data_IF_977195230052
#
_entry.id   IF_977195230052
#
_cell.length_a   1.000
_cell.length_b   1.000
_cell.length_c   1.000
_cell.angle_alpha   90.00
_cell.angle_beta   90.00
_cell.angle_gamma   90.00
#
_symmetry.space_group_name_H-M   'P 1'
#
loop_
_entity.id
_entity.type
_entity.pdbx_description
1 polymer ?
#
# COMPACT_ATOMS: atom_id res chain seq x y z
N UNK A 1 -12.63 -9.24 7.24
CA UNK A 1 -13.21 -9.82 6.37
C UNK A 1 -13.14 -11.36 7.46
N UNK A 2 -14.36 -11.65 8.58
CA UNK A 2 -13.56 -12.90 9.32
C UNK A 2 -14.50 -13.82 8.28
N UNK A 3 -15.00 -14.18 7.10
CA UNK A 3 -15.36 -15.47 6.70
C UNK A 3 -14.30 -15.95 5.44
N UNK A 4 -12.75 -14.90 5.70
CA UNK A 4 -11.86 -14.51 4.49
C UNK A 4 -10.72 -15.59 5.79
N UNK A 5 -10.64 -14.73 7.29
CA UNK A 5 -9.53 -15.13 7.87
C UNK A 5 -9.99 -16.23 8.76
N UNK A 6 -11.05 -16.83 9.24
CA UNK A 6 -11.34 -17.51 10.21
C UNK A 6 -10.86 -18.68 9.72
N UNK A 7 -10.96 -18.98 8.24
CA UNK A 7 -10.45 -20.43 7.44
C UNK A 7 -8.94 -20.44 8.13
N UNK A 8 -8.20 -19.45 8.02
CA UNK A 8 -6.79 -19.33 7.96
C UNK A 8 -5.94 -19.40 9.14
N UNK A 9 -6.99 -18.43 10.24
CA UNK A 9 -6.44 -18.14 11.89
C UNK A 9 -7.56 -19.12 12.78
N UNK A 10 -8.80 -19.47 12.34
CA UNK A 10 -9.96 -20.04 13.46
C UNK A 10 -10.77 -19.31 14.12
N UNK A 11 -11.41 -19.22 14.78
CA UNK A 11 -12.61 -18.38 15.39
C UNK A 11 -12.12 -17.56 16.76
N UNK A 12 -10.98 -17.80 17.77
CA UNK A 12 -10.44 -16.94 18.01
C UNK A 12 -9.25 -16.18 17.85
N UNK A 13 -9.08 -15.17 16.72
CA UNK A 13 -8.47 -14.58 16.78
C UNK A 13 -8.35 -12.78 16.81
N UNK A 14 -7.62 -12.21 16.69
CA UNK A 14 -7.72 -10.73 16.59
C UNK A 14 -6.65 -10.13 16.13
N UNK A 15 -7.12 -8.85 15.79
CA UNK A 15 -6.30 -7.83 14.65
C UNK A 15 -5.28 -6.89 15.56
N UNK A 16 -3.94 -7.62 14.79
CA UNK A 16 -2.75 -6.65 15.77
C UNK A 16 -2.46 -5.52 15.00
N UNK A 17 -2.51 -3.97 15.27
CA UNK A 17 -1.72 -2.92 14.79
C UNK A 17 -2.98 -2.55 13.86
N UNK A 18 -3.03 -3.05 12.49
CA UNK A 18 -4.35 -2.49 11.53
C UNK A 18 -4.73 -3.52 11.19
N UNK A 19 -4.19 -4.61 10.49
CA UNK A 19 -4.68 -5.32 9.49
C UNK A 19 -4.39 -6.76 9.74
N UNK A 20 -3.16 -7.31 10.49
CA UNK A 20 -2.81 -8.06 10.97
C UNK A 20 -3.18 -9.48 11.73
N UNK A 21 -4.03 -10.04 11.34
CA UNK A 21 -4.58 -11.56 12.08
C UNK A 21 -3.47 -12.29 13.35
N UNK A 22 -4.04 -12.65 14.12
CA UNK A 22 -3.45 -13.35 14.81
C UNK A 22 -3.78 -13.92 15.83
N UNK A 23 -3.65 -15.64 16.28
CA UNK A 23 -4.57 -16.29 16.97
C UNK A 23 -3.95 -15.91 18.71
N UNK A 24 -5.19 -15.76 19.15
CA UNK A 24 -5.16 -14.92 20.95
C UNK A 24 -3.87 -15.94 21.36
N UNK A 25 -2.90 -15.69 22.32
CA UNK A 25 -2.17 -16.62 23.01
C UNK A 25 -0.94 -17.62 22.14
N UNK A 26 -1.65 -17.42 20.87
CA UNK A 26 -0.63 -18.68 19.76
C UNK A 26 0.11 -17.96 19.05
N UNK A 27 -0.10 -16.78 18.72
CA UNK A 27 0.65 -16.00 17.76
C UNK A 27 0.92 -15.25 17.29
N UNK A 28 2.34 -14.48 16.72
CA UNK A 28 3.19 -13.09 17.26
C UNK A 28 3.61 -13.01 15.54
N UNK A 29 3.52 -11.73 15.34
CA UNK A 29 4.17 -11.03 13.81
C UNK A 29 5.48 -10.62 14.75
N UNK A 30 6.70 -10.50 14.04
CA UNK A 30 7.98 -10.28 13.57
C UNK A 30 7.64 -8.68 12.79
N UNK A 31 7.08 -7.68 13.53
CA UNK A 31 6.97 -6.46 12.61
C UNK A 31 8.05 -5.72 11.60
N UNK A 32 7.79 -6.06 9.96
CA UNK A 32 9.10 -5.44 9.49
C UNK A 32 8.63 -4.41 8.76
N UNK A 33 8.16 -3.10 9.26
CA UNK A 33 7.34 -1.69 8.91
C UNK A 33 6.79 -2.27 6.75
N UNK A 34 7.70 -1.60 6.23
CA UNK A 34 7.49 -1.57 4.64
C UNK A 34 8.75 -1.84 3.63
N UNK A 35 8.75 -1.89 2.41
CA UNK A 35 9.74 -1.43 1.67
C UNK A 35 8.85 -0.59 0.84
N UNK A 36 9.76 0.37 0.17
CA UNK A 36 8.80 1.18 -1.29
C UNK A 36 9.11 0.75 -2.76
N UNK A 37 8.28 0.12 -2.81
CA UNK A 37 8.28 -0.35 -4.40
C UNK A 37 8.12 0.19 -5.15
N UNK A 38 7.85 1.72 -5.45
CA UNK A 38 7.87 2.46 -6.49
C UNK A 38 8.89 3.05 -6.90
N UNK A 39 9.15 3.36 -5.70
CA UNK A 39 11.28 3.96 -5.61
C UNK A 39 12.59 2.14 -6.39
N UNK A 40 11.81 1.28 -6.29
CA UNK A 40 12.33 0.18 -6.67
C UNK A 40 12.20 0.11 -8.12
N UNK A 41 11.30 0.08 -8.21
CA UNK A 41 10.96 0.44 -10.01
C UNK A 41 11.67 1.68 -10.53
N UNK A 42 12.13 3.00 -10.11
CA UNK A 42 13.31 3.99 -10.45
C UNK A 42 14.49 3.48 -10.37
N UNK A 43 14.66 2.72 -9.34
CA UNK A 43 16.50 2.20 -9.55
C UNK A 43 16.18 1.05 -11.00
N UNK A 44 15.39 0.44 -10.85
CA UNK A 44 15.12 -0.64 -12.21
C UNK A 44 15.10 0.16 -13.42
N UNK A 45 14.72 1.60 -13.55
CA UNK A 45 14.94 2.27 -14.77
C UNK A 45 16.18 3.13 -14.98
N UNK A 46 16.73 3.53 -13.93
CA UNK A 46 18.31 4.14 -13.36
C UNK A 46 19.27 3.02 -13.19
N UNK A 47 19.22 2.14 -13.35
CA UNK A 47 20.29 0.72 -12.99
C UNK A 47 20.95 0.93 -11.62
N UNK A 48 19.74 1.15 -10.91
CA UNK A 48 20.11 1.16 -9.20
C UNK A 48 20.58 2.23 -8.41
N UNK A 49 20.76 3.54 -9.41
CA UNK A 49 21.18 4.57 -8.92
C UNK A 49 19.85 5.46 -8.78
N UNK A 50 19.92 6.22 -7.23
CA UNK A 50 18.83 6.68 -6.93
C UNK A 50 18.54 8.40 -7.49
N UNK A 51 17.22 8.42 -7.69
CA UNK A 51 16.53 9.08 -9.03
C UNK A 51 17.18 10.75 -8.34
N UNK A 52 17.18 10.86 -7.13
CA UNK A 52 17.25 12.46 -5.89
C UNK A 52 18.65 12.57 -5.88
N UNK A 53 19.85 11.41 -4.98
CA UNK A 53 20.64 12.03 -4.84
C UNK A 53 21.77 11.21 -6.13
N UNK A 54 21.72 10.72 -7.01
CA UNK A 54 22.35 10.01 -7.98
C UNK A 54 23.63 9.03 -7.46
N UNK A 55 23.23 8.74 -6.24
CA UNK A 55 24.36 7.68 -5.71
C UNK A 55 23.61 6.15 -6.17
N UNK A 56 24.63 5.47 -6.16
CA UNK A 56 24.39 4.04 -6.63
C UNK A 56 23.90 3.17 -5.09
N UNK A 57 22.59 2.54 -5.22
CA UNK A 57 21.89 2.32 -4.27
C UNK A 57 21.55 0.93 -4.46
N UNK A 58 21.24 0.37 -5.20
CA UNK A 58 20.74 -0.80 -5.66
C UNK A 58 21.93 -1.06 -6.46
N UNK A 59 21.78 -2.99 -6.72
CA UNK A 59 23.01 -3.20 -8.03
C UNK A 59 22.89 -2.74 -9.20
N UNK A 60 24.47 -2.52 -9.34
CA UNK A 60 24.75 -1.80 -10.99
C UNK A 60 23.83 -2.62 -11.94
N UNK A 61 23.10 -2.06 -12.86
CA UNK A 61 22.59 -2.86 -14.02
C UNK A 61 23.32 -1.48 -14.79
N UNK A 62 23.24 -1.71 -16.35
CA UNK A 62 23.76 -0.90 -17.80
C UNK A 62 22.26 0.49 -17.89
N UNK A 63 22.04 1.37 -18.00
CA UNK A 63 21.37 2.51 -17.70
C UNK A 63 20.13 1.77 -19.29
N UNK A 64 19.05 2.07 -19.07
CA UNK A 64 17.87 2.65 -20.36
C UNK A 64 18.67 3.60 -20.98
N UNK A 65 18.87 3.06 -22.43
CA UNK A 65 19.07 4.40 -23.61
C UNK A 65 17.99 4.77 -24.34
N UNK A 66 17.13 3.78 -24.47
CA UNK A 66 16.02 3.65 -25.21
C UNK A 66 15.48 5.53 -25.55
N UNK A 67 14.40 6.15 -26.34
CA UNK A 67 14.04 7.29 -26.43
C UNK A 67 12.88 7.58 -25.66
N UNK A 68 12.41 5.55 -26.02
CA UNK A 68 10.86 5.45 -24.98
C UNK A 68 11.40 3.98 -24.13
N UNK A 69 11.08 3.86 -23.00
CA UNK A 69 11.29 2.62 -21.93
C UNK A 69 9.74 1.53 -22.89
N UNK A 70 10.35 0.58 -22.52
CA UNK A 70 9.38 -0.55 -22.85
C UNK A 70 9.18 -1.31 -21.71
N UNK A 71 7.68 -2.36 -21.43
CA UNK A 71 7.43 -3.10 -20.82
C UNK A 71 7.96 -4.36 -20.52
N UNK A 72 8.25 -4.71 -21.28
CA UNK A 72 9.81 -5.84 -21.18
C UNK A 72 11.03 -5.54 -21.05
N UNK A 73 11.63 -4.55 -21.34
CA UNK A 73 13.10 -3.74 -20.50
C UNK A 73 13.18 -3.72 -19.20
N UNK A 74 11.68 -2.65 -18.75
CA UNK A 74 11.73 -2.77 -17.55
C UNK A 74 11.58 -3.49 -16.38
N UNK A 75 10.48 -4.16 -16.68
CA UNK A 75 10.38 -5.53 -15.74
C UNK A 75 11.55 -6.33 -16.23
N UNK A 76 11.95 -7.31 -17.11
CA UNK A 76 13.17 -7.27 -17.08
C UNK A 76 14.17 -7.26 -15.80
N UNK A 77 14.27 -5.96 -15.53
CA UNK A 77 15.08 -5.08 -14.42
C UNK A 77 14.67 -5.17 -13.35
N UNK A 78 13.57 -4.72 -13.40
CA UNK A 78 12.04 -4.92 -11.91
C UNK A 78 12.55 -6.44 -11.59
N UNK A 79 12.52 -7.39 -11.96
CA UNK A 79 12.88 -8.16 -11.38
C UNK A 79 14.00 -8.63 -10.49
N UNK A 80 15.12 -8.03 -11.37
CA UNK A 80 16.35 -8.20 -10.53
C UNK A 80 16.28 -7.58 -8.86
N UNK A 81 15.21 -5.95 -9.00
CA UNK A 81 15.46 -5.27 -8.07
C UNK A 81 14.69 -5.74 -7.49
N UNK A 82 13.52 -6.41 -7.26
CA UNK A 82 12.62 -6.97 -6.18
C UNK A 82 13.76 -7.94 -5.80
N UNK A 83 14.29 -9.17 -6.54
CA UNK A 83 15.14 -10.01 -5.94
C UNK A 83 15.91 -9.41 -5.00
N UNK A 84 16.22 -8.86 -5.13
CA UNK A 84 17.78 -7.80 -4.23
C UNK A 84 16.90 -7.25 -3.24
N UNK A 85 16.04 -6.49 -3.09
CA UNK A 85 15.02 -5.79 -2.44
C UNK A 85 14.74 -6.68 -0.91
N UNK A 86 14.73 -7.63 -1.63
CA UNK A 86 12.93 -8.95 -0.82
C UNK A 86 15.01 -9.64 0.26
N UNK A 87 15.95 -9.48 -0.60
CA UNK A 87 16.90 -9.98 -0.15
C UNK A 87 17.89 -9.57 1.31
N UNK A 88 17.59 -7.98 0.76
CA UNK A 88 18.30 -7.22 1.89
C UNK A 88 17.00 -6.70 2.68
N UNK A 89 15.63 -6.90 2.69
CA UNK A 89 14.99 -6.78 3.44
C UNK A 89 14.65 -7.56 4.81
N UNK A 90 14.37 -8.88 4.10
CA UNK A 90 14.48 -10.13 4.66
C UNK A 90 15.83 -10.33 5.83
N UNK A 91 17.19 -10.04 5.53
CA UNK A 91 18.32 -10.02 6.44
C UNK A 91 18.76 -8.95 6.94
N UNK A 92 17.84 -7.69 6.86
CA UNK A 92 17.56 -6.43 7.64
C UNK A 92 16.62 -6.78 8.48
N UNK A 93 15.46 -7.43 8.48
CA UNK A 93 14.79 -7.70 9.43
C UNK A 93 15.00 -8.93 10.41
N UNK A 94 15.92 -10.07 9.90
CA UNK A 94 16.82 -11.21 10.92
C UNK A 94 17.18 -10.74 11.62
N UNK A 95 18.14 -9.43 11.46
CA UNK A 95 19.59 -8.66 12.51
C UNK A 95 18.33 -8.03 13.39
N UNK A 96 16.95 -7.02 13.15
CA UNK A 96 16.39 -6.02 14.23
C UNK A 96 15.59 -7.33 15.18
N UNK A 97 15.10 -8.35 14.69
CA UNK A 97 14.51 -9.25 15.46
C UNK A 97 15.42 -10.52 16.61
N UNK A 98 16.45 -10.51 16.14
CA UNK A 98 17.35 -11.02 16.90
C UNK A 98 17.92 -10.11 17.92
N UNK A 99 17.82 -8.85 18.12
CA UNK A 99 18.74 -8.20 18.67
C UNK A 99 17.31 -7.59 19.55
N UNK A 100 16.20 -7.66 18.79
CA UNK A 100 14.97 -7.50 19.70
C UNK A 100 14.93 -8.35 20.55
N UNK A 101 14.78 -9.36 20.27
CA UNK A 101 14.63 -10.68 20.89
C UNK A 101 15.75 -10.58 22.19
N UNK A 102 16.99 -10.11 21.92
CA UNK A 102 18.05 -10.62 22.75
C UNK A 102 18.12 -9.01 23.83
N UNK A 103 17.80 -8.18 23.57
CA UNK A 103 17.68 -7.28 24.30
C UNK A 103 16.68 -6.19 24.63
N UNK A 104 15.63 -6.27 24.27
CA UNK A 104 14.04 -6.33 24.88
C UNK A 104 12.87 -6.92 24.42
N UNK A 105 13.14 -8.20 24.61
CA UNK A 105 12.10 -9.31 24.76
C UNK A 105 10.65 -8.84 25.65
N UNK A 106 9.48 -9.14 25.28
CA UNK A 106 8.41 -8.10 25.70
C UNK A 106 8.04 -9.73 26.70
N UNK A 107 8.68 -9.61 27.69
CA UNK A 107 8.19 -10.60 29.00
C UNK A 107 7.08 -10.93 29.28
N UNK A 108 6.02 -9.49 29.78
CA UNK A 108 5.30 -9.57 30.17
C UNK A 108 3.61 -10.25 29.37
N UNK A 109 3.92 -9.34 27.91
CA UNK A 109 3.04 -10.14 26.81
C UNK A 109 3.21 -10.91 26.65
N UNK A 110 4.76 -11.96 26.39
CA UNK A 110 5.02 -13.36 26.21
C UNK A 110 4.90 -14.18 27.15
N UNK A 111 4.64 -14.08 28.37
CA UNK A 111 4.06 -14.63 29.45
C UNK A 111 2.42 -14.92 29.52
N UNK A 112 1.52 -14.40 28.77
CA UNK A 112 0.37 -14.40 28.56
C UNK A 112 0.05 -15.27 27.28
N UNK A 113 1.07 -15.81 26.71
CA UNK A 113 1.03 -16.61 25.27
C UNK A 113 1.54 -18.29 25.83
N UNK A 114 0.97 -18.90 24.95
CA UNK A 114 1.68 -20.79 25.17
C UNK A 114 2.93 -20.53 24.91
N UNK A 115 3.57 -22.36 25.57
CA UNK A 115 5.05 -22.28 25.52
C UNK A 115 5.50 -21.78 23.95
N UNK A 116 5.00 -22.41 22.73
CA UNK A 116 5.41 -22.07 21.58
C UNK A 116 4.73 -21.70 20.71
N UNK A 117 5.14 -20.10 20.57
CA UNK A 117 4.92 -19.02 19.98
C UNK A 117 4.71 -18.98 18.35
N UNK A 118 3.56 -18.93 17.41
CA UNK A 118 4.00 -19.26 16.15
C UNK A 118 4.06 -17.98 15.41
N UNK A 119 5.02 -17.32 14.51
CA UNK A 119 5.77 -16.80 14.60
C UNK A 119 5.87 -16.20 13.06
N UNK A 120 4.93 -15.15 12.70
CA UNK A 120 5.81 -14.90 10.63
C UNK A 120 6.48 -13.88 11.29
N UNK A 121 6.72 -13.59 9.79
CA UNK A 121 7.87 -12.35 9.44
C UNK A 121 6.94 -11.71 8.34
N UNK A 122 6.43 -10.49 8.92
CA UNK A 122 5.64 -9.24 8.30
C UNK A 122 6.38 -8.43 7.64
N UNK A 123 6.73 -8.62 5.98
CA UNK A 123 6.99 -7.98 5.63
C UNK A 123 6.34 -6.72 4.53
N UNK A 124 6.23 -5.88 4.64
CA UNK A 124 5.18 -4.77 3.97
C UNK A 124 5.78 -4.20 2.98
N UNK A 125 4.63 -3.72 1.89
CA UNK A 125 4.76 -3.13 0.37
C UNK A 125 4.24 -1.40 0.68
N UNK A 126 4.94 -0.74 -0.26
CA UNK A 126 4.53 0.83 -0.33
C UNK A 126 4.22 1.22 -1.43
N UNK A 127 3.23 1.99 -1.91
CA UNK A 127 3.34 2.21 -3.49
C UNK A 127 3.34 1.31 -4.60
N UNK A 128 1.81 0.75 -4.32
CA UNK A 128 1.23 -0.54 -5.29
C UNK A 128 0.52 0.10 -6.11
N UNK A 129 -0.11 0.87 -6.12
CA UNK A 129 -1.03 1.67 -7.05
C UNK A 129 -0.19 2.69 -7.88
N UNK A 130 1.06 3.33 -7.39
CA UNK A 130 2.36 3.98 -7.72
C UNK A 130 3.02 3.09 -8.92
N UNK A 131 3.25 1.89 -8.89
CA UNK A 131 3.85 1.11 -9.09
C UNK A 131 3.33 0.26 -10.54
N UNK A 132 2.25 0.24 -9.67
CA UNK A 132 0.78 -0.36 -10.78
C UNK A 132 0.29 0.07 -12.36
N UNK A 133 0.23 1.83 -11.60
CA UNK A 133 -0.13 2.45 -12.89
C UNK A 133 1.34 2.82 -13.55
N UNK A 134 2.66 2.93 -13.02
CA UNK A 134 3.32 3.48 -13.55
C UNK A 134 3.63 2.37 -14.90
N UNK A 135 3.58 1.00 -14.42
CA UNK A 135 3.74 -0.04 -15.41
C UNK A 135 2.81 -0.40 -16.71
N UNK A 136 1.41 -0.28 -16.22
CA UNK A 136 0.45 0.42 -17.05
C UNK A 136 0.61 1.53 -17.87
N UNK A 137 0.92 2.88 -17.47
CA UNK A 137 1.19 3.41 -18.39
C UNK A 137 2.81 3.02 -19.15
N UNK A 138 3.79 2.41 -18.81
CA UNK A 138 4.94 1.74 -20.04
C UNK A 138 4.54 0.69 -20.95
N UNK A 139 2.92 0.29 -20.85
CA UNK A 139 2.23 -0.77 -21.91
C UNK A 139 1.42 -0.54 -22.19
N UNK A 140 0.65 0.43 -21.95
CA UNK A 140 -0.64 1.01 -22.67
C UNK A 140 -0.69 2.32 -23.45
N UNK A 141 0.89 3.32 -22.58
CA UNK A 141 1.53 4.47 -23.24
C UNK A 141 2.51 4.35 -23.86
N UNK A 142 3.18 5.42 -24.08
CA UNK A 142 4.16 6.03 -24.60
C UNK A 142 5.07 6.83 -23.47
N UNK A 143 6.54 5.84 -22.68
CA UNK A 143 6.63 6.71 -21.39
C UNK A 143 8.08 6.94 -22.16
N UNK A 144 8.62 8.61 -22.37
CA UNK A 144 9.98 9.00 -22.35
C UNK A 144 10.45 9.46 -21.22
N UNK A 145 11.49 9.24 -20.29
CA UNK A 145 11.80 9.59 -19.34
C UNK A 145 12.81 10.61 -19.77
N UNK A 146 13.01 11.59 -19.09
CA UNK A 146 13.79 13.02 -19.24
C UNK A 146 14.69 12.74 -17.86
N UNK A 147 16.18 13.18 -18.92
CA UNK A 147 16.99 12.33 -18.23
C UNK A 147 18.22 13.56 -17.44
N UNK A 148 18.48 13.76 -16.85
CA UNK A 148 19.65 14.93 -16.34
C UNK A 148 20.87 14.64 -17.36
N UNK A 149 22.00 15.51 -16.65
CA UNK A 149 23.69 14.93 -17.51
C UNK A 149 24.22 13.97 -17.41
N UNK A 150 23.68 13.31 -15.77
CA UNK A 150 24.28 11.99 -15.70
C UNK A 150 24.05 10.89 -16.22
N UNK A 151 22.89 11.33 -17.14
CA UNK A 151 21.65 10.02 -17.84
C UNK A 151 20.60 9.37 -16.78
N UNK A 152 20.59 10.00 -15.34
CA UNK A 152 19.71 9.58 -14.85
C UNK A 152 18.17 10.26 -15.23
N UNK A 153 17.66 9.20 -15.40
CA UNK A 153 15.95 9.51 -15.81
C UNK A 153 15.20 10.59 -14.33
N UNK A 154 14.25 11.73 -14.37
CA UNK A 154 14.12 12.69 -13.17
C UNK A 154 12.80 12.99 -13.54
N UNK A 155 12.65 12.58 -14.64
CA UNK A 155 11.13 13.01 -15.20
C UNK A 155 10.45 11.83 -16.23
N UNK A 156 8.81 12.19 -16.81
CA UNK A 156 8.66 11.29 -17.67
C UNK A 156 7.67 11.77 -18.22
N UNK A 157 7.84 12.01 -19.83
CA UNK A 157 6.69 12.74 -20.30
C UNK A 157 5.80 11.51 -20.84
N UNK A 158 4.76 11.31 -21.15
CA UNK A 158 3.53 10.56 -21.10
C UNK A 158 2.47 10.60 -22.24
N UNK A 159 2.67 10.09 -23.67
CA UNK A 159 1.68 10.18 -25.06
C UNK A 159 1.08 8.99 -24.97
N UNK A 160 -0.23 9.05 -24.93
CA UNK A 160 -1.44 8.34 -24.42
C UNK A 160 -2.16 8.22 -23.45
N UNK A 161 -3.48 7.80 -23.26
CA UNK A 161 -3.80 7.09 -22.05
C UNK A 161 -3.56 5.79 -21.78
N UNK A 162 -3.59 5.47 -20.68
CA UNK A 162 -3.59 4.25 -20.10
C UNK A 162 -4.69 3.79 -18.74
N UNK A 163 -4.80 2.59 -18.39
CA UNK A 163 -5.61 2.23 -17.62
C UNK A 163 -5.30 2.41 -16.39
N UNK A 164 -5.69 2.98 -15.10
CA UNK A 164 -5.38 3.01 -13.78
C UNK A 164 -6.25 2.04 -12.66
N UNK A 165 -5.28 1.97 -11.70
CA UNK A 165 -5.80 1.09 -10.97
C UNK A 165 -6.75 1.52 -10.03
N UNK A 166 -8.01 0.53 -9.83
CA UNK A 166 -9.08 1.32 -8.53
C UNK A 166 -10.69 1.58 -9.60
N UNK A 167 -9.87 1.17 -10.92
CA UNK A 167 -11.73 1.39 -12.05
C UNK A 167 -12.20 0.46 -12.29
N UNK A 168 -11.86 -0.76 -11.52
CA UNK A 168 -12.60 -2.55 -12.00
C UNK A 168 -11.75 -2.99 -13.90
N UNK A 169 -10.72 -2.26 -13.86
CA UNK A 169 -10.17 -2.58 -14.91
C UNK A 169 -9.02 -3.41 -15.26
N UNK A 170 -9.25 -5.22 -15.42
CA UNK A 170 -7.98 -6.01 -15.25
C UNK A 170 -6.66 -5.47 -16.09
N UNK A 171 -6.63 -4.93 -16.88
CA UNK A 171 -5.46 -4.37 -17.68
C UNK A 171 -4.07 -3.66 -16.44
N UNK A 172 -4.74 -3.33 -15.84
CA UNK A 172 -4.53 -2.38 -14.85
C UNK A 172 -4.45 -3.36 -13.30
N UNK A 173 -5.49 -3.86 -13.09
CA UNK A 173 -5.62 -4.64 -11.61
C UNK A 173 -4.78 -6.34 -11.56
N UNK A 174 -4.70 -6.67 -12.67
CA UNK A 174 -3.93 -7.78 -13.10
C UNK A 174 -2.34 -7.62 -12.72
N UNK A 175 -2.24 -6.18 -13.10
CA UNK A 175 -0.50 -6.01 -12.95
C UNK A 175 -0.60 -5.40 -11.38
N UNK A 176 -1.42 -4.66 -10.33
CA UNK A 176 -1.15 -4.70 -9.06
C UNK A 176 -1.42 -6.14 -8.50
N UNK A 177 -2.00 -7.35 -8.71
CA UNK A 177 -2.12 -8.68 -8.54
C UNK A 177 -1.00 -9.31 -8.57
N UNK A 178 0.03 -9.33 -9.12
CA UNK A 178 1.13 -9.73 -10.19
C UNK A 178 2.46 -9.14 -9.39
N UNK A 179 2.15 -7.93 -8.87
CA UNK A 179 3.29 -7.08 -8.07
C UNK A 179 3.13 -7.85 -6.66
N UNK A 180 1.91 -7.81 -5.84
CA UNK A 180 1.20 -8.49 -4.81
C UNK A 180 2.24 -10.29 -4.53
N UNK A 181 1.91 -10.77 -5.98
CA UNK A 181 2.05 -11.98 -5.47
C UNK A 181 3.66 -12.46 -5.60
N UNK A 182 4.53 -11.50 -6.70
CA UNK A 182 6.01 -11.53 -7.26
C UNK A 182 6.65 -11.34 -5.98
N UNK A 183 5.94 -10.10 -5.40
CA UNK A 183 7.33 -9.73 -4.60
C UNK A 183 6.84 -11.01 -3.14
N UNK A 184 6.06 -11.23 -2.53
CA UNK A 184 5.57 -12.65 -1.46
C UNK A 184 6.42 -13.76 -1.86
N UNK A 185 6.68 -14.07 -3.40
CA UNK A 185 7.56 -15.20 -4.03
C UNK A 185 8.90 -14.58 -3.72
N UNK A 186 9.31 -13.85 -4.20
CA UNK A 186 10.53 -13.51 -3.62
C UNK A 186 10.81 -13.17 -2.07
N UNK A 187 9.76 -12.78 -1.53
CA UNK A 187 10.44 -12.64 -0.23
C UNK A 187 10.34 -14.54 0.34
N UNK A 188 9.72 -15.22 0.21
CA UNK A 188 9.70 -16.69 0.81
C UNK A 188 11.22 -17.56 0.23
N UNK A 189 11.62 -16.97 -0.85
CA UNK A 189 13.39 -17.60 -1.04
C UNK A 189 14.42 -17.15 -0.02
N UNK A 190 14.38 -16.22 1.30
CA UNK A 190 14.94 -15.88 1.75
C UNK A 190 14.72 -16.59 3.25
N UNK A 191 16.18 -17.19 4.06
CA UNK A 191 16.03 -17.69 5.42
C UNK A 191 15.35 -16.69 6.50
N UNK A 192 14.61 -16.74 7.52
CA UNK A 192 13.75 -16.16 8.43
C UNK A 192 14.76 -16.04 9.79
N UNK A 193 15.03 -15.83 10.50
CA UNK A 193 15.23 -15.71 11.92
C UNK A 193 13.83 -16.41 12.48
N UNK A 194 14.53 -17.30 13.54
CA UNK A 194 13.72 -18.48 13.98
C UNK A 194 12.66 -19.41 13.41
N UNK A 195 12.94 -19.21 12.13
CA UNK A 195 12.06 -19.35 10.85
C UNK A 195 10.98 -19.37 11.12
N UNK A 196 10.88 -17.76 11.44
CA UNK A 196 9.72 -17.25 11.46
C UNK A 196 8.84 -17.21 9.90
N UNK A 197 7.78 -17.66 9.39
CA UNK A 197 6.64 -17.43 8.63
C UNK A 197 6.70 -16.54 7.73
N UNK A 198 6.89 -16.21 6.50
CA UNK A 198 7.16 -15.49 5.43
C UNK A 198 5.54 -15.18 5.32
N UNK A 199 5.25 -13.91 5.39
CA UNK A 199 4.01 -12.83 5.50
C UNK A 199 4.16 -11.59 4.68
N UNK A 200 3.05 -11.05 4.37
CA UNK A 200 3.31 -9.86 3.19
C UNK A 200 1.76 -8.98 3.80
N UNK A 201 1.98 -7.99 4.09
CA UNK A 201 0.43 -6.73 4.01
C UNK A 201 1.46 -5.45 2.85
N UNK A 202 -0.20 -5.27 2.69
CA UNK A 202 -0.18 -4.06 1.55
C UNK A 202 -0.34 -2.51 2.67
N UNK A 203 0.59 -2.25 3.21
CA UNK A 203 -0.02 -0.99 4.33
C UNK A 203 1.24 -0.04 4.73
N UNK A 204 0.95 0.83 4.28
CA UNK A 204 1.74 1.88 4.96
C UNK A 204 1.89 2.82 6.19
N UNK A 205 0.63 2.77 6.63
CA UNK A 205 0.51 4.17 7.70
C UNK A 205 0.81 5.60 7.27
N UNK A 206 1.77 6.08 8.03
CA UNK A 206 2.13 7.54 6.98
C UNK A 206 3.38 7.72 6.23
N UNK A 207 4.03 6.32 6.05
CA UNK A 207 5.03 6.11 5.53
C UNK A 207 4.62 6.06 3.35
N UNK A 208 3.41 6.26 3.39
CA UNK A 208 2.51 6.72 1.94
C UNK A 208 3.30 8.50 1.93
N UNK A 209 3.43 9.14 3.03
CA UNK A 209 3.95 10.16 2.89
C UNK A 209 5.26 10.46 2.89
N UNK A 210 6.26 9.84 3.71
CA UNK A 210 7.74 9.86 3.57
C UNK A 210 8.09 9.30 2.43
N UNK A 211 7.34 8.17 2.05
CA UNK A 211 8.30 7.50 0.58
C UNK A 211 8.13 8.54 -0.23
N UNK A 212 6.56 9.36 -0.57
CA UNK A 212 6.19 10.02 -1.50
C UNK A 212 7.34 11.15 -1.88
N UNK A 213 7.64 12.02 -0.43
CA UNK A 213 8.58 12.67 -0.08
C UNK A 213 9.98 12.48 -0.81
N UNK A 214 10.59 11.25 -0.71
CA UNK A 214 11.51 10.70 -0.98
C UNK A 214 11.78 10.14 -2.29
N UNK A 215 10.82 9.82 -3.14
CA UNK A 215 10.44 9.18 -4.01
C UNK A 215 10.67 10.24 -5.09
N UNK A 216 11.28 10.53 -6.66
CA UNK A 216 11.08 11.34 -7.52
C UNK A 216 9.76 11.11 -8.21
N UNK A 217 9.51 11.70 -9.55
CA UNK A 217 8.42 11.85 -10.82
C UNK A 217 8.33 10.13 -11.20
N UNK A 218 7.26 9.38 -11.04
CA UNK A 218 7.23 8.20 -11.06
C UNK A 218 6.38 8.28 -12.80
N UNK A 219 6.95 7.27 -13.54
CA UNK A 219 6.37 6.89 -15.09
C UNK A 219 4.73 6.90 -15.16
N UNK A 220 4.22 6.98 -14.09
CA UNK A 220 2.27 7.38 -14.14
C UNK A 220 1.95 8.59 -14.02
N UNK A 221 2.65 9.30 -14.14
CA UNK A 221 2.64 10.99 -13.92
C UNK A 221 3.22 11.15 -12.96
N UNK A 222 2.64 10.80 -11.57
CA UNK A 222 2.79 11.48 -9.89
C UNK A 222 3.79 11.68 -9.92
N UNK A 223 4.25 13.67 -9.42
CA UNK A 223 5.63 13.97 -9.17
C UNK A 223 6.39 13.82 -7.95
N UNK A 224 7.60 14.36 -8.45
CA UNK A 224 8.34 14.15 -7.28
C UNK A 224 7.88 14.53 -5.82
N UNK A 225 8.32 13.92 -4.82
CA UNK A 225 7.64 14.05 -3.27
C UNK A 225 6.34 14.57 -3.07
N UNK A 226 5.10 14.01 -3.68
CA UNK A 226 4.06 13.79 -3.79
C UNK A 226 3.58 12.50 -2.82
N UNK A 227 2.65 12.40 -1.84
CA UNK A 227 2.28 11.35 -1.15
C UNK A 227 1.78 9.86 -2.38
N UNK A 228 2.41 9.05 -1.62
CA UNK A 228 1.87 7.77 -2.34
C UNK A 228 0.02 7.27 -1.79
N UNK A 229 -0.55 6.78 -2.72
CA UNK A 229 -2.14 6.06 -1.51
C UNK A 229 -1.61 5.30 -0.49
N UNK A 230 -2.81 5.50 0.82
CA UNK A 230 -2.14 4.82 1.93
C UNK A 230 -2.81 3.28 1.96
N UNK A 231 -1.99 2.16 1.94
CA UNK A 231 -1.90 1.23 1.97
C UNK A 231 -2.22 0.60 0.52
N UNK A 232 -3.33 -0.15 0.41
CA UNK A 232 -3.53 -0.47 -1.14
C UNK A 232 -4.54 -0.07 -1.69
N UNK A 233 -5.09 1.79 -1.27
CA UNK A 233 -5.72 2.49 -2.15
C UNK A 233 -4.85 2.52 -3.62
N UNK A 234 -6.28 2.86 -4.25
CA UNK A 234 -5.70 3.67 -5.76
C UNK A 234 -5.53 5.12 -5.87
N UNK A 235 -4.89 5.60 -6.57
CA UNK A 235 -3.98 6.40 -6.39
C UNK A 235 -5.04 7.63 -6.42
N UNK A 236 -5.00 8.96 -5.45
CA UNK A 236 -5.97 9.95 -5.13
C UNK A 236 -6.46 10.64 -6.45
N UNK A 237 -7.55 10.72 -6.60
CA UNK A 237 -8.37 10.83 -7.96
C UNK A 237 -8.24 10.03 -9.05
N UNK A 238 -7.56 8.73 -8.92
CA UNK A 238 -7.11 7.92 -10.17
C UNK A 238 -8.77 7.10 -10.73
N UNK A 239 -9.29 6.97 -9.36
CA UNK A 239 -10.28 5.90 -8.93
C UNK A 239 -11.55 6.30 -9.63
N UNK A 240 -11.87 6.55 -11.00
CA UNK A 240 -13.41 7.80 -10.78
C UNK A 240 -14.45 6.53 -11.72
N UNK A 241 -14.15 5.54 -11.51
CA UNK A 241 -15.61 4.62 -12.09
C UNK A 241 -16.33 4.60 -11.12
N UNK A 242 -16.45 5.12 -9.77
CA UNK A 242 -17.02 5.00 -9.06
C UNK A 242 -16.84 4.03 -7.63
N UNK A 243 -17.59 4.20 -6.71
CA UNK A 243 -16.95 3.43 -5.06
C UNK A 243 -17.39 1.84 -5.28
N UNK A 244 -18.27 1.26 -6.54
CA UNK A 244 -18.15 -0.32 -6.64
C UNK A 244 -17.17 -0.81 -7.22
N UNK A 245 -16.25 0.26 -8.32
CA UNK A 245 -15.41 -0.14 -9.13
C UNK A 245 -13.90 -0.31 -8.39
N UNK A 246 -13.82 0.80 -7.86
CA UNK A 246 -12.92 0.92 -6.26
C UNK A 246 -12.73 -0.24 -5.83
N UNK A 247 -13.54 -0.39 -4.96
CA UNK A 247 -14.19 -1.53 -4.16
C UNK A 247 -13.64 -2.90 -5.14
N UNK A 248 -14.00 -3.46 -6.21
CA UNK A 248 -13.79 -4.16 -6.68
C UNK A 248 -12.21 -4.86 -7.12
N UNK A 249 -11.79 -3.57 -7.66
CA UNK A 249 -10.10 -3.63 -7.82
C UNK A 249 -9.26 -3.62 -6.97
N UNK A 250 -10.00 -3.45 -5.20
CA UNK A 250 -9.70 -4.05 -3.91
C UNK A 250 -9.47 -5.63 -3.92
N UNK A 251 -10.80 -5.79 -3.98
CA UNK A 251 -10.92 -6.78 -3.90
C UNK A 251 -9.95 -8.05 -4.52
N UNK A 252 -9.92 -7.82 -5.43
CA UNK A 252 -8.83 -8.67 -6.37
C UNK A 252 -7.13 -9.00 -5.94
N UNK A 253 -6.86 -8.04 -5.25
CA UNK A 253 -5.71 -8.20 -4.16
C UNK A 253 -5.34 -9.41 -3.53
N UNK A 254 -4.80 -10.90 -3.52
CA UNK A 254 -4.33 -12.23 -3.35
C UNK A 254 -4.46 -11.57 -1.55
N UNK A 255 -4.76 -12.51 -0.45
CA UNK A 255 -4.76 -12.21 0.73
C UNK A 255 -3.97 -13.21 1.18
N UNK A 256 -4.08 -14.69 0.54
CA UNK A 256 -3.24 -16.10 0.41
C UNK A 256 -1.64 -15.26 0.30
N UNK A 257 -1.16 -14.42 -0.18
CA UNK A 257 -0.41 -13.59 -0.76
C UNK A 257 0.16 -12.15 0.07
N UNK A 258 -0.80 -11.82 1.14
CA UNK A 258 -0.76 -11.17 1.90
C UNK A 258 -1.37 -10.92 3.05
N UNK A 259 -0.86 -12.47 3.93
CA UNK A 259 -1.69 -12.82 5.53
C UNK A 259 -1.67 -11.15 6.34
N UNK A 260 -0.44 -10.86 6.18
CA UNK A 260 -0.26 -9.64 7.28
C UNK A 260 -1.41 -8.49 6.93
N UNK A 261 -2.27 -8.51 6.19
CA UNK A 261 -2.92 -7.80 5.71
C UNK A 261 -3.36 -6.70 4.70
N UNK A 262 -4.17 -6.56 4.18
CA UNK A 262 -4.38 -5.75 2.62
C UNK A 262 -5.38 -4.43 3.64
N UNK A 263 -4.60 -3.15 3.48
CA UNK A 263 -5.28 -2.17 4.17
C UNK A 263 -6.38 -1.34 2.44
N UNK A 264 -7.52 -1.10 2.68
CA UNK A 264 -8.34 0.23 2.06
C UNK A 264 -9.28 0.79 2.78
N UNK A 265 -8.75 2.41 2.54
CA UNK A 265 -9.23 3.42 2.78
C UNK A 265 -10.41 4.30 2.66
N UNK A 266 -11.61 3.52 2.28
CA UNK A 266 -12.73 4.26 1.98
C UNK A 266 -13.42 5.50 2.33
N UNK A 267 -13.78 6.47 1.47
CA UNK A 267 -14.53 7.63 1.71
C UNK A 267 -15.58 7.96 0.63
N UNK A 268 -16.19 8.13 1.27
CA UNK A 268 -18.26 8.36 0.88
C UNK A 268 -18.58 9.76 1.23
N UNK A 269 -18.83 10.67 0.50
CA UNK A 269 -20.12 11.42 0.99
C UNK A 269 -21.20 11.13 1.32
N UNK A 270 -22.27 11.21 2.42
CA UNK A 270 -23.15 10.96 2.56
C UNK A 270 -24.51 10.97 2.14
N UNK A 271 -24.63 11.66 0.89
CA UNK A 271 -25.19 11.98 -0.43
C UNK A 271 -25.21 10.71 -1.51
N UNK A 272 -24.19 10.40 -1.42
CA UNK A 272 -24.13 9.31 -2.63
C UNK A 272 -24.12 7.89 -1.93
N UNK A 273 -24.38 7.68 -0.69
CA UNK A 273 -25.08 6.31 0.14
C UNK A 273 -26.43 6.36 -0.39
N UNK A 274 -26.86 7.39 0.02
CA UNK A 274 -28.40 7.33 0.16
C UNK A 274 -28.75 8.88 0.73
N UNK A 275 -30.32 9.49 0.74
CA UNK A 275 -31.16 10.47 0.55
C UNK A 275 -31.32 9.86 2.05
N UNK A 276 -32.05 9.07 2.56
CA UNK A 276 -32.11 8.74 3.92
C UNK A 276 -31.09 8.20 4.91
N UNK A 277 -31.13 8.45 6.00
CA UNK A 277 -30.43 7.49 7.13
C UNK A 277 -30.60 6.21 6.63
N UNK A 278 -32.09 5.75 6.64
CA UNK A 278 -32.04 4.46 6.30
C UNK A 278 -31.71 3.63 5.01
N UNK A 279 -31.25 4.82 3.90
CA UNK A 279 -30.75 4.32 2.62
C UNK A 279 -29.21 4.21 2.76
N UNK A 280 -28.93 4.56 3.75
CA UNK A 280 -27.09 4.96 3.89
C UNK A 280 -26.93 3.59 4.35
N UNK A 281 -27.66 3.36 5.54
CA UNK A 281 -27.50 2.02 6.10
C UNK A 281 -27.01 0.97 5.07
N UNK A 282 -28.42 0.65 4.21
CA UNK A 282 -28.98 -0.55 3.85
C UNK A 282 -27.84 -0.36 2.45
N UNK A 283 -27.42 0.67 1.94
CA UNK A 283 -26.23 0.80 0.73
C UNK A 283 -25.36 0.14 0.95
N UNK A 284 -24.83 1.01 2.57
CA UNK A 284 -23.44 0.61 2.62
C UNK A 284 -23.21 -0.55 3.43
N UNK A 285 -24.49 -1.30 4.37
CA UNK A 285 -23.98 -2.75 4.67
C UNK A 285 -23.89 -3.74 3.19
N UNK A 286 -25.42 -3.00 2.29
CA UNK A 286 -24.73 -3.97 0.61
C UNK A 286 -23.55 -4.31 0.23
N UNK A 287 -22.95 -2.94 -0.08
CA UNK A 287 -21.82 -2.66 -0.51
C UNK A 287 -20.34 -3.48 0.32
N UNK A 288 -20.79 -3.49 1.58
CA UNK A 288 -19.57 -4.11 2.67
C UNK A 288 -19.86 -5.93 2.48
N UNK A 289 -21.02 -6.32 1.58
CA UNK A 289 -21.59 -7.77 1.78
C UNK A 289 -20.92 -8.35 0.64
N UNK A 290 -21.16 -7.43 -0.68
CA UNK A 290 -20.31 -7.59 -2.04
C UNK A 290 -19.02 -7.37 -1.67
N UNK A 291 -18.08 -6.39 -1.23
CA UNK A 291 -16.81 -6.23 -0.59
C UNK A 291 -16.19 -7.21 -0.49
N UNK A 292 -16.99 -7.68 0.98
CA UNK A 292 -16.24 -9.21 1.67
C UNK A 292 -16.44 -9.94 1.20
N UNK A 293 -17.61 -10.56 0.30
CA UNK A 293 -18.79 -11.42 -0.52
C UNK A 293 -17.36 -12.03 -1.30
N UNK A 294 -16.07 -10.64 -1.92
CA UNK A 294 -15.63 -11.15 -3.09
C UNK A 294 -13.96 -11.66 -1.95
N UNK A 295 -13.84 -12.25 -1.41
CA UNK A 295 -12.74 -12.56 -0.66
C UNK A 295 -11.70 -11.22 -0.02
N UNK A 296 -12.53 -9.97 0.08
CA UNK A 296 -11.76 -8.70 0.44
C UNK A 296 -11.05 -8.75 1.71
N UNK A 297 -9.98 -8.34 2.31
CA UNK A 297 -9.79 -8.53 3.48
C UNK A 297 -10.48 -7.32 4.75
N UNK A 298 -10.06 -5.75 4.39
CA UNK A 298 -10.29 -4.95 5.00
C UNK A 298 -10.73 -3.60 4.72
N UNK A 299 -11.68 -2.90 5.10
CA UNK A 299 -12.01 -1.66 4.77
C UNK A 299 -12.08 -0.76 6.39
N UNK A 300 -11.50 0.61 5.76
CA UNK A 300 -11.96 1.87 6.68
C UNK A 300 -13.02 2.11 5.60
N UNK A 301 -13.62 2.60 6.40
CA UNK A 301 -15.24 3.35 6.21
C UNK A 301 -14.92 5.34 6.73
N UNK A 302 -15.18 5.92 5.83
CA UNK A 302 -15.06 7.39 6.48
C UNK A 302 -16.87 7.60 6.01
N UNK A 303 -17.50 8.06 6.20
CA UNK A 303 -18.92 9.03 5.51
C UNK A 303 -18.92 10.44 6.22
N UNK A 304 -18.23 11.42 5.18
CA UNK A 304 -18.09 13.21 5.58
C UNK A 304 -17.83 13.36 4.08
N UNK A 305 -18.50 15.01 3.93
CA UNK A 305 -17.93 16.06 3.08
C UNK A 305 -16.74 16.08 3.35
N UNK A 306 -16.31 16.81 2.43
CA UNK A 306 -14.36 17.35 2.55
C UNK A 306 -15.04 19.08 2.89
N UNK A 307 -15.86 19.31 2.47
CA UNK A 307 -16.02 20.79 3.17
C UNK A 307 -16.29 20.56 4.84
N UNK A 308 -16.25 19.48 5.36
CA UNK A 308 -16.36 19.51 6.87
C UNK A 308 -14.82 19.42 7.29
N UNK A 309 -14.33 18.69 6.46
CA UNK A 309 -11.94 18.59 6.90
C UNK A 309 -11.57 19.92 6.25
N UNK A 310 -12.34 20.67 5.39
CA UNK A 310 -11.80 22.07 5.25
C UNK A 310 -12.11 23.23 6.32
N UNK A 311 -13.75 22.73 6.86
CA UNK A 311 -13.75 23.98 7.48
C UNK A 311 -12.88 23.25 9.04
N UNK A 312 -13.18 21.79 9.56
CA UNK A 312 -12.19 21.42 10.58
C UNK A 312 -11.07 22.14 10.76
N UNK A 313 -9.91 22.17 9.55
CA UNK A 313 -9.10 22.89 9.54
C UNK A 313 -8.48 24.32 9.74
N UNK A 314 -9.51 24.46 9.83
CA UNK A 314 -9.32 26.72 9.48
C UNK A 314 -9.90 26.96 11.02
N UNK A 315 -11.18 26.28 11.98
CA UNK A 315 -12.04 25.95 12.51
C UNK A 315 -11.69 25.02 13.50
N UNK A 316 -10.76 24.16 14.40
CA UNK A 316 -10.28 22.80 14.87
C UNK A 316 -11.12 23.09 16.12
N UNK A 317 -11.31 24.35 16.88
CA UNK A 317 -12.05 24.22 18.40
C UNK A 317 -13.50 24.06 17.88
N UNK A 318 -14.17 24.10 16.68
CA UNK A 318 -15.62 23.75 16.51
C UNK A 318 -15.93 21.81 16.11
N UNK A 319 -14.53 21.51 15.94
CA UNK A 319 -14.35 19.80 16.19
C UNK A 319 -13.29 18.88 16.99
N UNK A 320 -13.36 19.46 18.33
CA UNK A 320 -12.37 18.59 19.54
C UNK A 320 -12.53 17.37 19.00
N UNK A 321 -13.37 16.64 18.63
CA UNK A 321 -12.96 15.19 18.47
C UNK A 321 -13.46 14.40 17.22
N UNK A 322 -13.20 15.50 16.23
CA UNK A 322 -14.07 14.57 14.78
C UNK A 322 -12.52 13.50 14.66
N UNK A 323 -13.06 12.42 14.17
CA UNK A 323 -12.38 11.05 14.48
C UNK A 323 -12.04 10.84 12.87
N UNK A 324 -11.61 10.34 12.36
CA UNK A 324 -11.21 9.97 10.65
C UNK A 324 -10.51 8.50 10.75
N UNK A 325 -10.58 7.83 9.87
CA UNK A 325 -10.11 6.77 9.58
C UNK A 325 -8.69 6.90 8.39
N UNK A 326 -7.41 6.65 8.46
CA UNK A 326 -6.47 7.25 7.47
C UNK A 326 -6.08 6.00 6.99
N UNK A 327 -5.25 5.03 7.11
CA UNK A 327 -4.29 3.65 7.07
C UNK A 327 -4.61 2.99 7.33
N UNK A 328 -5.76 2.18 8.20
CA UNK A 328 -5.95 0.56 9.30
C UNK A 328 -6.26 1.56 10.59
N UNK A 329 -5.58 2.60 10.56
CA UNK A 329 -6.39 3.10 12.05
C UNK A 329 -7.03 4.59 12.01
N UNK A 330 -7.55 5.09 13.25
CA UNK A 330 -8.31 6.49 13.08
C UNK A 330 -7.66 7.45 13.79
N UNK A 331 -7.21 8.47 13.76
CA UNK A 331 -6.94 9.59 14.31
C UNK A 331 -7.91 10.96 14.03
N UNK A 332 -7.56 11.57 15.62
CA UNK A 332 -7.98 12.91 15.70
C UNK A 332 -7.35 14.00 14.49
N UNK A 333 -8.39 14.53 13.70
CA UNK A 333 -7.88 15.36 12.60
C UNK A 333 -7.36 16.45 12.74
N UNK A 334 -7.72 17.14 13.69
CA UNK A 334 -7.27 18.70 14.48
C UNK A 334 -5.45 18.45 14.76
N UNK A 335 -5.36 17.10 15.42
CA UNK A 335 -4.31 16.12 16.10
C UNK A 335 -3.16 16.24 15.14
N UNK A 336 -3.28 16.34 13.49
CA UNK A 336 -2.36 16.03 12.44
C UNK A 336 -1.74 17.49 11.74
N UNK A 337 -0.83 17.08 11.19
CA UNK A 337 0.32 18.58 10.70
C UNK A 337 -0.98 18.78 9.64
N UNK A 338 -0.59 20.07 9.18
CA UNK A 338 -1.66 20.31 8.35
C UNK A 338 -0.85 19.34 6.66
N UNK A 339 0.16 19.82 6.76
CA UNK A 339 0.62 18.34 5.77
C UNK A 339 -0.05 17.18 5.51
N UNK A 340 -0.38 16.68 6.88
CA UNK A 340 -1.13 15.45 6.77
C UNK A 340 -2.83 15.37 6.32
N UNK A 341 -3.12 16.75 7.21
CA UNK A 341 -4.54 17.02 6.86
C UNK A 341 -4.71 17.36 5.00
N UNK A 342 -3.77 17.73 4.52
CA UNK A 342 -3.86 18.09 3.58
C UNK A 342 -3.44 16.53 2.31
N UNK A 343 -3.03 15.55 3.17
CA UNK A 343 -2.82 14.26 2.33
C UNK A 343 -4.42 13.84 2.43
N UNK A 344 -5.14 13.95 3.73
CA UNK A 344 -6.66 13.21 3.78
C UNK A 344 -7.41 14.05 3.03
N UNK A 345 -7.28 15.17 2.86
CA UNK A 345 -8.40 16.27 2.02
C UNK A 345 -8.34 15.90 0.52
N UNK A 346 -7.32 15.47 0.45
CA UNK A 346 -6.81 15.49 -1.39
C UNK A 346 -7.04 13.76 -1.35
N UNK A 347 -7.95 12.87 -1.17
CA UNK A 347 -7.90 12.04 -1.46
C UNK A 347 -9.07 11.22 -2.20
N UNK A 348 -9.25 10.40 -2.51
CA UNK A 348 -10.62 10.81 -3.03
C UNK A 348 -11.70 10.38 -2.05
N UNK A 349 -13.34 11.25 -2.18
CA UNK A 349 -14.14 11.19 -1.53
C UNK A 349 -15.00 10.46 -2.97
N UNK A 350 -16.18 9.36 -2.88
CA UNK A 350 -16.78 8.87 -3.65
C UNK A 350 -18.25 9.69 -4.13
N UNK A 351 -18.44 10.26 -4.76
CA UNK A 351 -19.46 10.37 -4.90
C UNK A 351 -20.86 10.34 -5.49
N UNK A 352 -20.53 8.87 -6.22
CA UNK A 352 -21.52 8.11 -6.52
C UNK A 352 -21.16 6.32 -6.29
N UNK A 353 -22.37 5.58 -6.34
CA UNK A 353 -22.12 4.11 -5.89
C UNK A 353 -21.17 3.46 -6.92
#
# INVERSE_FOLDING_TARGET
NDDLMAPYWGDDYAIACCVSAMRVGKQMQFFGARVNLAKTLLYAINGGRDEKSGVQVGPQLAPLTGEYITYDEVMNRFEIMTDWLANLYVNTLNVIHYMHDKYSYESLQMALHDRDVFRTMACGIAGLSVCADSLSAIKYAKVKPIRNEEGIAVDFEVEGDFPKYGNDDDRADEIAVYLVENMMKKIRQNKTYRNAYHTQSVLTITSNVVYGKKTGTTPCGRKAGEPFAPGANPMHGRDNSGSLASLNSVAKLPYEHSQDGISNTFSIVPDALGKTPEDRITNLSAMMDGYFGQDAHHLNVNVFNRETLLDAMDHPEEYPQLTIRVSGYAVNFIKLTREQQLDVINRTFHKSM
#
